data_IF_860906536451
#
_entry.id   IF_860906536451
#
_cell.length_a   1.000
_cell.length_b   1.000
_cell.length_c   1.000
_cell.angle_alpha   90.00
_cell.angle_beta   90.00
_cell.angle_gamma   90.00
#
_symmetry.space_group_name_H-M   'P 1'
#
loop_
_entity.id
_entity.type
_entity.pdbx_description
1 polymer ?
#
# COMPACT_ATOMS: atom_id res chain seq x y z
N UNK A 1 -8.49 24.43 5.43
CA UNK A 1 -8.26 23.61 5.22
C UNK A 1 -9.21 22.86 4.09
N UNK A 2 -9.05 22.34 3.28
CA UNK A 2 -10.05 21.80 2.19
C UNK A 2 -11.06 20.76 2.66
N UNK A 3 -12.28 20.99 2.51
CA UNK A 3 -13.35 20.09 2.57
C UNK A 3 -13.15 18.70 0.81
N UNK A 4 -13.09 17.84 1.15
CA UNK A 4 -13.26 16.71 0.48
C UNK A 4 -14.54 15.70 0.44
N UNK A 5 -14.40 15.31 -0.89
CA UNK A 5 -15.53 13.85 -1.09
C UNK A 5 -14.63 12.95 -1.22
N UNK A 6 -15.40 11.56 -0.80
CA UNK A 6 -15.21 10.58 -0.90
C UNK A 6 -13.89 9.89 -2.30
N UNK A 7 -14.18 10.28 -3.72
CA UNK A 7 -13.20 10.17 -4.36
C UNK A 7 -11.72 10.80 -4.13
N UNK A 8 -11.80 12.03 -3.32
CA UNK A 8 -10.30 12.79 -3.39
C UNK A 8 -10.08 11.89 -1.71
N UNK A 9 -10.48 11.51 -1.03
CA UNK A 9 -10.07 10.87 0.00
C UNK A 9 -9.48 9.23 -0.24
N UNK A 10 -10.47 8.41 -1.00
CA UNK A 10 -10.16 7.47 -1.90
C UNK A 10 -8.86 7.63 -2.90
N UNK A 11 -8.70 9.11 -3.47
CA UNK A 11 -7.24 8.86 -3.86
C UNK A 11 -5.76 9.12 -3.45
N UNK A 12 -5.95 9.79 -1.67
CA UNK A 12 -5.11 9.54 -0.74
C UNK A 12 -4.69 8.17 -0.26
N UNK A 13 -6.09 7.41 0.06
CA UNK A 13 -5.64 5.72 0.57
C UNK A 13 -5.03 5.36 -0.81
N UNK A 14 -5.55 5.11 -1.70
CA UNK A 14 -4.83 4.76 -2.89
C UNK A 14 -2.98 5.10 -3.33
N UNK A 15 -2.72 6.15 -3.19
CA UNK A 15 -1.38 6.78 -2.54
C UNK A 15 -0.22 6.21 -1.97
N UNK A 16 -1.01 5.77 -0.77
CA UNK A 16 -0.61 4.50 0.39
C UNK A 16 -1.03 3.49 0.18
N UNK A 17 -1.70 2.58 -0.26
CA UNK A 17 -2.38 1.45 -0.74
C UNK A 17 -2.50 1.25 -2.17
N UNK A 18 -1.60 1.01 -3.04
CA UNK A 18 -1.99 1.03 -4.92
C UNK A 18 -3.03 -0.16 -4.58
N UNK A 19 -3.89 0.23 -5.67
CA UNK A 19 -5.01 -0.79 -5.95
C UNK A 19 -4.76 -1.84 -7.24
N UNK A 20 -3.31 -0.99 -8.06
CA UNK A 20 -2.77 -2.15 -8.72
C UNK A 20 -2.01 -3.78 -7.71
N UNK A 21 -1.46 -3.37 -6.70
CA UNK A 21 -1.11 -4.24 -6.07
C UNK A 21 -2.01 -5.15 -5.31
N UNK A 22 -3.41 -5.11 -5.48
CA UNK A 22 -4.18 -6.02 -5.39
C UNK A 22 -4.06 -7.65 -5.90
N UNK A 23 -4.00 -8.72 -5.01
CA UNK A 23 -4.47 -10.14 -5.80
C UNK A 23 -5.27 -9.65 -7.11
N UNK A 24 -5.08 -10.54 -8.05
CA UNK A 24 -5.87 -10.57 -9.33
C UNK A 24 -7.55 -11.21 -8.89
N UNK A 25 -8.44 -10.87 -9.25
CA UNK A 25 -9.88 -11.15 -8.84
C UNK A 25 -10.23 -10.37 -7.09
N UNK A 26 -9.43 -9.96 -6.62
CA UNK A 26 -9.82 -9.57 -5.18
C UNK A 26 -10.72 -8.28 -5.38
N UNK A 27 -11.76 -8.31 -4.51
CA UNK A 27 -13.08 -7.49 -4.87
C UNK A 27 -12.69 -6.11 -4.24
N UNK A 28 -11.44 -5.44 -4.50
CA UNK A 28 -11.15 -4.37 -4.12
C UNK A 28 -11.63 -3.14 -4.86
N UNK A 29 -12.24 -1.64 -3.83
CA UNK A 29 -13.18 -0.73 -4.60
C UNK A 29 -14.63 -0.48 -3.41
N UNK A 30 -15.32 0.76 -4.22
CA UNK A 30 -16.31 0.63 -3.78
C UNK A 30 -17.50 -0.75 -4.05
N UNK A 31 -18.20 -1.15 -2.56
CA UNK A 31 -19.00 -2.15 -2.44
C UNK A 31 -20.32 -1.60 -2.12
N UNK A 32 -20.78 -0.18 -1.49
CA UNK A 32 -22.47 0.23 -1.22
C UNK A 32 -22.27 1.52 -1.57
N UNK A 33 -22.93 2.11 -1.92
CA UNK A 33 -23.11 3.79 -2.13
C UNK A 33 -22.52 4.35 -3.27
N UNK A 34 -21.57 5.71 -3.15
CA UNK A 34 -21.15 6.63 -3.66
C UNK A 34 -20.21 7.18 -3.08
N UNK A 35 -19.21 7.48 -3.68
CA UNK A 35 -17.71 8.75 -3.70
C UNK A 35 -18.11 9.69 -3.68
N UNK A 36 -18.97 10.22 -4.46
CA UNK A 36 -19.09 11.93 -4.88
C UNK A 36 -19.84 12.74 -4.10
N UNK A 37 -19.90 11.88 -2.55
CA UNK A 37 -20.77 12.98 -1.07
C UNK A 37 -19.34 13.73 -0.62
N UNK A 38 -19.54 14.88 -0.38
CA UNK A 38 -18.86 15.16 1.43
C UNK A 38 -18.61 14.28 1.59
N UNK A 39 -17.24 14.00 2.68
CA UNK A 39 -16.88 13.17 3.12
C UNK A 39 -15.98 14.52 4.97
N UNK A 40 -17.08 14.20 5.85
CA UNK A 40 -16.05 14.57 6.68
C UNK A 40 -15.94 14.09 7.95
N UNK A 41 -15.93 12.30 7.97
CA UNK A 41 -15.79 11.68 8.71
C UNK A 41 -15.23 10.05 8.27
N UNK A 42 -14.50 9.43 8.00
CA UNK A 42 -14.24 7.94 7.93
C UNK A 42 -13.44 7.32 8.69
N UNK A 43 -14.72 5.89 8.86
CA UNK A 43 -14.28 5.11 10.12
C UNK A 43 -13.49 4.15 9.38
N UNK A 44 -12.37 3.83 9.61
CA UNK A 44 -11.73 2.56 9.23
C UNK A 44 -12.09 1.43 10.32
N UNK A 45 -12.21 0.35 9.51
CA UNK A 45 -12.36 -1.30 10.19
C UNK A 45 -11.84 -2.31 9.10
N UNK A 46 -11.70 -3.60 10.33
CA UNK A 46 -11.15 -4.74 9.95
C UNK A 46 -12.47 -5.51 8.64
N UNK A 47 -13.65 -5.57 9.37
CA UNK A 47 -14.94 -6.09 8.56
C UNK A 47 -15.87 -5.02 8.78
N UNK A 48 -17.28 -5.34 7.72
CA UNK A 48 -18.36 -4.70 8.72
C UNK A 48 -19.76 -5.26 8.43
N UNK A 49 -19.88 -5.32 9.81
CA UNK A 49 -20.62 -6.10 10.54
C UNK A 49 -21.55 -4.96 10.73
N UNK A 50 -22.92 -5.73 11.40
CA UNK A 50 -23.89 -4.28 11.71
C UNK A 50 -22.99 -3.17 12.87
N UNK A 51 -22.97 -3.99 13.73
CA UNK A 51 -21.86 -3.04 14.62
C UNK A 51 -20.98 -2.06 14.67
N UNK A 52 -20.39 -2.31 12.99
CA UNK A 52 -19.27 -1.23 12.42
C UNK A 52 -20.15 -0.48 12.14
N UNK A 53 -21.33 -0.53 11.48
CA UNK A 53 -22.25 0.20 10.67
C UNK A 53 -23.51 1.10 11.45
N UNK A 54 -23.51 0.44 13.04
CA UNK A 54 -23.78 1.55 13.90
C UNK A 54 -23.05 2.31 14.27
N UNK A 55 -21.57 2.20 14.79
CA UNK A 55 -20.83 3.11 15.17
C UNK A 55 -20.58 3.95 13.91
N UNK A 56 -20.40 3.74 13.20
CA UNK A 56 -20.09 4.92 11.64
C UNK A 56 -21.60 5.87 12.05
N UNK A 57 -22.74 5.41 12.13
CA UNK A 57 -23.97 6.01 12.31
C UNK A 57 -23.89 6.89 13.36
N UNK A 58 -23.43 6.39 14.96
CA UNK A 58 -23.43 7.01 16.23
C UNK A 58 -21.98 8.15 15.98
N UNK A 59 -21.06 7.83 15.64
CA UNK A 59 -20.37 9.15 15.22
C UNK A 59 -20.46 10.08 14.11
N UNK A 60 -21.48 9.73 13.10
CA UNK A 60 -21.40 10.67 11.91
C UNK A 60 -20.77 10.44 10.97
N UNK A 61 -19.83 9.14 10.54
CA UNK A 61 -19.13 8.99 9.58
C UNK A 61 -20.01 8.53 8.08
N UNK A 62 -19.90 8.64 7.23
CA UNK A 62 -20.34 8.47 6.11
C UNK A 62 -19.67 7.67 5.15
N UNK A 63 -18.66 7.30 5.48
CA UNK A 63 -17.61 6.20 4.67
C UNK A 63 -16.71 5.38 5.53
N UNK A 64 -16.84 4.30 5.25
CA UNK A 64 -16.55 3.07 5.50
C UNK A 64 -15.18 2.82 5.33
N UNK A 65 -14.12 2.80 5.21
CA UNK A 65 -12.93 1.70 4.76
C UNK A 65 -12.69 0.55 5.18
N UNK A 66 -13.03 -0.29 4.85
CA UNK A 66 -12.45 -1.71 5.51
C UNK A 66 -11.45 -2.44 4.55
N UNK A 67 -11.07 -3.22 5.24
CA UNK A 67 -10.17 -4.11 5.01
C UNK A 67 -10.63 -5.30 4.39
N UNK A 68 -11.36 -6.17 5.19
CA UNK A 68 -12.27 -7.27 4.52
C UNK A 68 -13.34 -6.64 3.61
N UNK A 69 -13.89 -7.02 1.83
CA UNK A 69 -14.91 -7.06 1.92
C UNK A 69 -16.25 -7.44 2.27
N UNK A 70 -17.17 -6.45 2.20
CA UNK A 70 -18.31 -6.84 2.60
C UNK A 70 -19.58 -7.85 1.36
N UNK A 71 -18.81 -7.45 0.14
CA UNK A 71 -19.32 -8.14 -0.84
C UNK A 71 -18.28 -9.15 -1.32
N UNK A 72 -17.84 -10.27 -0.84
CA UNK A 72 -16.83 -10.78 -1.81
C UNK A 72 -17.05 -11.83 -2.62
N UNK A 73 -18.19 -11.99 -2.73
CA UNK A 73 -19.20 -12.69 -3.97
C UNK A 73 -20.29 -12.29 -4.03
N UNK A 74 -20.52 -11.97 -5.68
CA UNK A 74 -21.59 -10.85 -6.09
C UNK A 74 -23.14 -11.42 -5.56
N UNK A 75 -23.73 -10.43 -5.17
CA UNK A 75 -25.26 -10.62 -4.27
C UNK A 75 -26.25 -11.35 -5.62
N UNK A 76 -26.57 -12.34 -5.86
CA UNK A 76 -27.64 -12.69 -6.48
C UNK A 76 -29.22 -11.65 -5.81
N UNK A 77 -29.18 -11.23 -4.81
CA UNK A 77 -30.43 -10.37 -4.26
C UNK A 77 -29.84 -10.16 -3.11
N UNK A 78 -30.63 -8.88 -2.67
CA UNK A 78 -30.83 -8.32 -1.16
C UNK A 78 -31.61 -8.99 -0.82
N UNK A 79 -31.63 -8.98 0.28
CA UNK A 79 -33.17 -9.51 1.17
C UNK A 79 -32.93 -8.92 2.92
N UNK A 80 -33.19 -8.15 2.79
CA UNK A 80 -33.28 -7.11 4.03
C UNK A 80 -33.81 -7.60 5.87
N UNK A 81 -34.08 -9.17 5.64
CA UNK A 81 -34.34 -9.67 6.70
C UNK A 81 -33.33 -10.70 6.85
N UNK A 82 -32.27 -10.76 6.07
CA UNK A 82 -31.13 -11.60 6.28
C UNK A 82 -29.64 -10.60 6.43
N UNK A 83 -28.97 -11.33 7.30
CA UNK A 83 -27.98 -10.18 7.89
C UNK A 83 -26.99 -9.34 6.94
N UNK A 84 -26.83 -9.74 5.64
CA UNK A 84 -25.82 -9.36 4.91
C UNK A 84 -27.01 -7.91 4.22
N UNK A 85 -27.95 -8.35 4.15
CA UNK A 85 -28.83 -7.39 3.65
C UNK A 85 -28.88 -6.46 4.70
N UNK A 86 -29.25 -6.65 5.79
CA UNK A 86 -29.63 -5.60 6.81
C UNK A 86 -28.48 -4.58 6.85
N UNK A 87 -27.50 -5.27 6.69
CA UNK A 87 -25.94 -3.85 6.76
C UNK A 87 -26.27 -3.27 4.96
N UNK A 88 -26.46 -3.89 4.24
CA UNK A 88 -26.56 -2.79 3.06
C UNK A 88 -27.53 -2.11 3.09
N UNK A 89 -28.82 -2.26 3.63
CA UNK A 89 -30.01 -1.69 3.88
C UNK A 89 -29.66 -0.59 5.21
N UNK A 90 -29.06 -0.67 6.16
CA UNK A 90 -28.40 0.19 6.95
C UNK A 90 -28.14 1.40 6.50
N UNK A 91 -26.57 0.69 5.79
CA UNK A 91 -25.67 1.58 5.04
C UNK A 91 -26.38 2.56 4.20
N UNK A 92 -27.34 1.96 2.91
CA UNK A 92 -28.36 2.81 2.16
C UNK A 92 -29.19 3.86 2.82
N UNK A 93 -29.66 3.37 3.83
CA UNK A 93 -30.64 4.33 4.55
C UNK A 93 -30.03 5.73 5.43
N UNK A 94 -28.72 5.18 5.83
CA UNK A 94 -28.21 5.84 6.36
C UNK A 94 -26.93 7.27 5.53
N UNK A 95 -27.13 6.62 4.03
CA UNK A 95 -26.17 7.45 3.38
C UNK A 95 -24.47 7.01 3.71
N UNK A 96 -24.40 5.72 4.11
CA UNK A 96 -22.78 5.54 4.44
C UNK A 96 -22.48 5.14 3.06
N UNK A 97 -21.09 5.01 2.59
CA UNK A 97 -20.63 4.47 1.64
C UNK A 97 -19.74 3.62 2.25
N UNK A 98 -19.41 2.56 1.27
CA UNK A 98 -18.31 1.70 2.45
C UNK A 98 -17.20 0.97 0.82
N UNK A 99 -15.76 1.39 1.30
CA UNK A 99 -15.15 0.84 0.30
C UNK A 99 -14.15 -0.08 0.81
N UNK A 100 -13.69 -1.19 0.32
CA UNK A 100 -12.78 -2.13 0.73
C UNK A 100 -11.22 -2.62 -0.16
N UNK A 101 -10.32 -2.39 0.97
CA UNK A 101 -9.37 -2.15 0.71
C UNK A 101 -8.17 -3.84 1.33
N UNK A 102 -8.41 -4.45 0.76
CA UNK A 102 -7.97 -5.78 0.78
C UNK A 102 -6.42 -6.17 0.57
N UNK A 103 -6.27 -7.37 -0.23
CA UNK A 103 -4.97 -7.55 -0.20
C UNK A 103 -4.06 -6.73 -0.66
N UNK A 104 -4.34 -5.72 -1.31
CA UNK A 104 -3.46 -4.39 -1.76
C UNK A 104 -2.99 -4.02 0.08
N UNK A 105 -3.59 -3.85 0.72
CA UNK A 105 -2.94 -3.06 1.66
C UNK A 105 -2.55 -4.32 2.51
N UNK A 106 -2.21 -5.76 2.48
CA UNK A 106 -0.85 -6.71 2.96
C UNK A 106 -0.05 -6.57 1.98
N UNK A 107 -0.10 -6.19 0.80
CA UNK A 107 0.88 -6.34 -0.07
C UNK A 107 1.94 -4.65 -0.28
N UNK A 108 1.19 -3.75 -0.01
CA UNK A 108 1.86 -2.73 0.03
C UNK A 108 3.39 -2.22 1.00
N UNK A 109 3.74 -1.14 0.34
CA UNK A 109 5.49 -1.12 1.07
C UNK A 109 5.07 -1.10 2.61
N UNK A 110 4.15 -0.45 3.33
CA UNK A 110 3.67 -0.55 4.56
C UNK A 110 1.83 -0.73 5.07
N UNK A 111 2.08 -2.16 4.93
CA UNK A 111 1.07 -2.73 5.03
C UNK A 111 0.65 -3.82 6.53
N UNK A 112 -0.74 -4.25 6.83
CA UNK A 112 -0.60 -5.49 7.37
C UNK A 112 0.60 -5.98 8.16
N UNK A 113 1.45 -6.71 7.47
CA UNK A 113 2.17 -6.82 8.00
C UNK A 113 3.39 -6.12 8.67
N UNK A 114 3.79 -4.89 8.32
CA UNK A 114 4.38 -4.19 9.00
C UNK A 114 3.77 -3.48 10.06
N UNK A 115 2.47 -3.24 10.14
CA UNK A 115 1.67 -3.21 11.48
C UNK A 115 2.03 -3.89 12.53
N UNK A 116 2.05 -5.12 11.41
CA UNK A 116 1.88 -6.25 13.38
C UNK A 116 3.47 -6.26 13.46
N UNK A 117 4.57 -6.50 12.59
CA UNK A 117 6.27 -6.46 13.03
C UNK A 117 6.71 -5.26 13.95
N UNK A 118 5.46 -4.03 13.91
CA UNK A 118 5.78 -2.62 14.85
C UNK A 118 5.34 -2.91 15.84
N UNK A 119 4.51 -3.35 15.67
CA UNK A 119 3.94 -4.12 16.99
C UNK A 119 4.64 -4.86 18.00
N UNK A 120 4.98 -6.03 17.40
CA UNK A 120 5.61 -6.75 17.60
C UNK A 120 7.67 -6.37 17.66
N UNK A 121 7.74 -4.84 17.78
CA UNK A 121 8.95 -4.72 17.93
C UNK A 121 10.05 -5.21 17.20
N UNK A 122 9.46 -6.15 15.77
CA UNK A 122 10.46 -6.34 15.14
C UNK A 122 12.00 -5.20 14.81
N UNK A 123 13.18 -5.75 14.29
CA UNK A 123 13.86 -5.16 13.89
C UNK A 123 14.00 -5.71 12.54
N UNK A 124 15.29 -4.97 11.61
CA UNK A 124 15.33 -5.07 10.38
C UNK A 124 14.35 -6.03 9.75
N UNK A 125 13.54 -5.80 9.16
CA UNK A 125 12.34 -6.41 8.77
C UNK A 125 12.09 -6.19 7.33
N UNK A 126 12.10 -6.98 6.18
CA UNK A 126 12.14 -7.43 5.37
C UNK A 126 10.75 -8.07 4.42
N UNK A 127 10.41 -7.43 3.32
CA UNK A 127 9.34 -8.11 2.82
C UNK A 127 9.69 -10.31 2.43
N UNK A 128 8.82 -10.86 3.08
CA UNK A 128 8.13 -12.33 3.29
C UNK A 128 8.15 -12.98 1.67
N UNK A 129 7.29 -12.66 1.33
CA UNK A 129 7.03 -13.35 -0.22
C UNK A 129 6.99 -12.93 -0.97
N UNK A 130 7.94 -11.99 -1.59
CA UNK A 130 7.79 -11.05 -3.05
C UNK A 130 6.37 -11.40 -4.15
N UNK A 131 5.58 -10.52 -4.31
CA UNK A 131 4.57 -10.60 -5.26
C UNK A 131 4.81 -9.50 -6.40
N UNK A 132 5.35 -8.71 -6.26
CA UNK A 132 6.02 -7.21 -7.65
C UNK A 132 6.92 -6.85 -7.35
N UNK A 133 7.79 -6.32 -8.00
CA UNK A 133 9.24 -5.51 -8.07
C UNK A 133 8.91 -4.47 -8.90
N UNK A 134 8.99 -3.21 -8.72
CA UNK A 134 8.85 -2.12 -9.07
C UNK A 134 9.80 -2.22 -10.07
N UNK A 135 9.16 -1.84 -11.27
CA UNK A 135 10.49 -1.71 -12.78
C UNK A 135 11.39 0.08 -12.53
N UNK A 136 11.82 0.37 -12.46
CA UNK A 136 12.58 1.51 -12.62
C UNK A 136 12.80 1.92 -14.35
N UNK A 137 12.95 3.11 -14.81
CA UNK A 137 12.94 3.52 -15.97
C UNK A 137 13.97 4.65 -15.92
N UNK A 138 15.10 4.85 -16.64
CA UNK A 138 15.91 5.56 -17.02
C UNK A 138 15.26 6.65 -17.93
N UNK A 139 14.81 8.03 -17.48
CA UNK A 139 14.54 8.91 -18.01
C UNK A 139 15.81 9.97 -18.36
N UNK A 140 15.35 10.14 -19.97
CA UNK A 140 16.67 10.94 -20.52
C UNK A 140 15.78 12.34 -21.59
N UNK A 141 16.08 13.36 -20.91
CA UNK A 141 15.68 14.62 -21.90
C UNK A 141 16.67 15.75 -21.81
N UNK A 142 16.33 16.26 -23.58
CA UNK A 142 16.81 17.15 -24.20
C UNK A 142 16.42 18.41 -23.82
N UNK A 143 17.04 19.34 -23.35
CA UNK A 143 16.39 20.31 -22.61
C UNK A 143 17.47 22.28 -23.20
N UNK A 144 16.59 22.83 -23.65
CA UNK A 144 18.00 23.91 -23.70
C UNK A 144 18.31 24.42 -22.30
N UNK A 145 19.93 25.16 -22.62
CA UNK A 145 20.80 24.84 -21.22
C UNK A 145 19.30 26.13 -20.31
N UNK A 146 18.95 26.66 -20.48
CA UNK A 146 17.99 28.26 -19.58
C UNK A 146 17.16 27.49 -18.84
N UNK A 147 16.67 26.10 -19.71
CA UNK A 147 15.19 25.97 -19.00
C UNK A 147 16.04 24.65 -18.31
N UNK A 148 16.97 23.87 -18.36
CA UNK A 148 17.49 22.63 -17.41
C UNK A 148 17.41 22.91 -16.02
N UNK A 149 17.32 23.44 -15.01
CA UNK A 149 17.02 23.72 -13.61
C UNK A 149 15.35 23.59 -13.16
N UNK A 150 14.55 24.57 -13.63
CA UNK A 150 13.40 23.85 -13.70
C UNK A 150 12.30 22.87 -14.21
N UNK A 151 12.94 22.39 -15.51
CA UNK A 151 12.90 21.10 -15.86
C UNK A 151 13.34 19.86 -14.92
N UNK A 152 14.44 19.71 -14.90
CA UNK A 152 14.96 18.86 -13.59
C UNK A 152 13.83 19.37 -12.20
N UNK A 153 13.85 20.60 -11.79
CA UNK A 153 13.03 20.17 -10.50
C UNK A 153 11.45 19.75 -10.77
N UNK A 154 11.00 20.06 -12.03
CA UNK A 154 9.54 19.67 -12.27
C UNK A 154 9.35 17.93 -12.33
N UNK A 155 10.75 17.40 -12.71
CA UNK A 155 10.85 15.98 -12.86
C UNK A 155 10.73 15.78 -11.34
N UNK A 156 11.66 16.13 -10.31
CA UNK A 156 11.80 15.49 -9.04
C UNK A 156 10.80 15.40 -8.32
N UNK A 157 10.18 16.83 -8.70
CA UNK A 157 8.54 17.22 -7.79
C UNK A 157 7.57 16.40 -7.92
N UNK A 158 7.95 15.66 -9.27
CA UNK A 158 6.98 14.79 -9.94
C UNK A 158 6.91 13.12 -9.10
N UNK A 159 8.49 13.14 -8.80
CA UNK A 159 8.67 11.94 -7.75
C UNK A 159 9.49 11.03 -8.58
N UNK A 160 10.46 11.66 -9.61
CA UNK A 160 11.36 11.75 -10.29
C UNK A 160 13.07 11.50 -9.21
N UNK A 161 14.08 10.68 -9.86
CA UNK A 161 15.69 11.05 -8.65
C UNK A 161 15.28 10.70 -7.55
N UNK A 162 14.68 9.64 -7.12
CA UNK A 162 15.38 8.59 -5.84
C UNK A 162 15.80 7.67 -5.95
N UNK A 163 17.08 7.38 -5.14
CA UNK A 163 17.77 6.50 -4.87
C UNK A 163 18.20 6.15 -3.43
N UNK A 164 17.73 5.01 -3.01
CA UNK A 164 17.57 4.98 -1.56
C UNK A 164 17.25 6.19 -0.47
N UNK A 165 18.15 6.58 0.46
CA UNK A 165 18.04 7.94 0.79
C UNK A 165 17.89 9.25 0.31
N UNK A 166 18.24 9.29 -0.95
CA UNK A 166 18.52 10.64 -1.35
C UNK A 166 16.97 10.79 -3.17
N UNK A 167 17.52 11.94 -2.61
CA UNK A 167 15.96 12.47 -3.74
C UNK A 167 16.85 13.56 -4.84
N UNK A 168 16.26 13.56 -5.86
CA UNK A 168 16.42 14.60 -6.87
C UNK A 168 18.05 14.04 -7.80
N UNK A 169 18.46 12.70 -7.72
CA UNK A 169 19.68 12.22 -7.98
C UNK A 169 18.92 12.48 -9.34
N UNK A 170 20.31 13.08 -10.19
CA UNK A 170 20.20 13.60 -11.58
C UNK A 170 21.73 13.44 -12.42
N UNK A 171 22.21 12.98 -13.69
CA UNK A 171 22.97 13.38 -14.32
C UNK A 171 22.98 14.47 -15.55
N UNK A 172 23.58 15.70 -15.44
CA UNK A 172 23.52 16.16 -16.71
C UNK A 172 25.09 16.43 -17.16
N UNK A 173 25.09 16.59 -18.87
CA UNK A 173 25.88 16.60 -19.82
C UNK A 173 25.48 18.06 -20.19
N UNK A 174 26.59 18.62 -21.00
CA UNK A 174 26.19 19.59 -22.01
C UNK A 174 26.26 19.23 -23.71
N UNK A 175 25.64 19.71 -24.49
CA UNK A 175 25.69 19.09 -25.83
C UNK A 175 25.04 20.48 -27.04
N UNK A 176 25.17 19.82 -28.36
CA UNK A 176 24.51 20.30 -29.08
C UNK A 176 23.22 19.87 -29.39
N UNK A 177 22.00 19.99 -29.49
CA UNK A 177 20.93 19.47 -30.10
C UNK A 177 20.47 20.05 -31.52
N UNK A 178 20.36 19.83 -32.67
CA UNK A 178 20.07 19.86 -33.90
C UNK A 178 18.46 19.51 -34.48
N UNK A 179 17.55 20.14 -34.84
CA UNK A 179 16.38 20.34 -35.44
C UNK A 179 16.29 21.02 -36.60
N UNK A 180 15.17 20.84 -37.44
CA UNK A 180 14.83 21.75 -38.69
C UNK A 180 12.84 22.13 -38.49
N UNK A 181 12.44 23.00 -38.08
CA UNK A 181 10.68 23.37 -37.48
C UNK A 181 10.44 23.31 -39.19
N UNK A 182 9.19 21.81 -38.80
CA UNK A 182 8.74 21.87 -40.19
C UNK A 182 7.28 23.00 -40.70
N UNK A 183 6.49 22.58 -41.69
CA UNK A 183 5.49 23.48 -41.69
C UNK A 183 4.20 22.75 -40.75
N UNK A 184 3.72 23.73 -39.99
CA UNK A 184 2.77 23.43 -38.94
C UNK A 184 3.16 23.57 -37.31
N UNK A 185 4.25 23.96 -37.00
CA UNK A 185 5.01 23.74 -36.14
C UNK A 185 5.24 25.32 -35.59
N UNK A 186 5.31 25.89 -34.49
CA UNK A 186 5.44 26.98 -34.00
C UNK A 186 6.39 26.92 -32.50
N UNK A 187 7.95 26.71 -33.45
CA UNK A 187 8.97 26.67 -32.49
C UNK A 187 9.41 27.56 -31.85
N UNK A 188 9.60 27.26 -30.33
CA UNK A 188 10.01 27.82 -29.58
C UNK A 188 11.52 28.71 -29.92
N UNK A 189 12.32 28.03 -30.68
CA UNK A 189 13.63 28.53 -31.01
C UNK A 189 13.73 28.08 -32.86
N UNK A 190 14.64 29.08 -33.33
CA UNK A 190 14.41 29.05 -34.56
C UNK A 190 13.41 29.45 -35.90
N UNK A 191 14.08 29.59 -37.31
CA UNK A 191 12.44 29.50 -37.88
C UNK A 191 12.28 28.08 -38.89
N UNK A 192 11.06 28.09 -39.39
CA UNK A 192 10.56 26.60 -40.54
C UNK A 192 12.03 26.16 -42.00
N UNK A 193 12.03 25.41 -41.74
CA UNK A 193 12.57 25.04 -42.98
C UNK A 193 14.22 25.14 -43.18
N UNK A 194 14.64 26.06 -41.54
CA UNK A 194 15.69 25.85 -41.57
C UNK A 194 16.64 25.16 -40.05
N UNK A 195 17.89 24.57 -40.73
CA UNK A 195 18.33 23.59 -39.37
C UNK A 195 18.89 24.69 -38.52
N UNK A 196 18.47 24.24 -37.30
CA UNK A 196 18.37 25.16 -35.81
C UNK A 196 19.76 23.72 -35.28
N UNK A 197 20.54 24.85 -34.40
CA UNK A 197 21.71 24.25 -33.53
C UNK A 197 21.83 24.96 -32.06
N UNK A 198 21.04 24.39 -31.29
CA UNK A 198 20.72 25.01 -29.57
C UNK A 198 22.12 24.38 -28.78
N UNK A 199 22.31 25.10 -28.09
CA UNK A 199 22.98 24.52 -27.05
C UNK A 199 22.23 23.83 -25.95
N UNK A 200 21.84 22.67 -25.53
CA UNK A 200 20.67 21.71 -24.71
C UNK A 200 21.66 21.07 -23.45
N UNK A 201 21.12 20.83 -22.41
CA UNK A 201 21.61 19.81 -21.45
C UNK A 201 21.00 18.28 -21.82
N UNK A 202 21.72 17.47 -21.67
CA UNK A 202 21.26 16.06 -21.53
C UNK A 202 20.85 15.80 -20.13
N UNK A 203 19.55 15.67 -19.43
CA UNK A 203 19.17 15.70 -18.41
C UNK A 203 19.01 13.83 -18.08
N UNK A 204 19.82 13.09 -16.78
CA UNK A 204 19.12 11.38 -16.84
C UNK A 204 18.89 11.89 -15.72
N UNK A 205 17.68 11.11 -15.27
CA UNK A 205 17.03 10.83 -14.26
C UNK A 205 16.22 9.16 -13.63
N UNK A 206 16.16 8.54 -12.60
CA UNK A 206 16.00 7.28 -12.69
C UNK A 206 14.18 7.86 -11.90
N UNK A 207 13.31 7.15 -12.95
CA UNK A 207 11.94 7.07 -12.59
C UNK A 207 10.96 5.72 -12.11
N UNK A 208 10.70 5.75 -11.02
CA UNK A 208 9.48 3.94 -10.65
C UNK A 208 8.56 4.15 -12.17
N UNK A 209 8.70 2.82 -12.87
CA UNK A 209 7.31 2.75 -13.78
C UNK A 209 6.34 3.73 -13.73
N UNK A 210 5.48 3.12 -12.11
CA UNK A 210 4.40 3.69 -11.73
C UNK A 210 4.18 5.15 -12.05
N UNK A 211 5.43 5.77 -11.89
CA UNK A 211 5.08 6.89 -11.71
C UNK A 211 5.66 8.36 -13.20
N UNK A 212 6.11 7.14 -14.49
CA UNK A 212 6.17 7.87 -15.16
C UNK A 212 5.63 8.64 -15.96
N UNK A 213 4.38 8.29 -16.07
CA UNK A 213 3.40 8.97 -16.70
C UNK A 213 2.92 10.22 -16.21
N UNK A 214 3.52 10.40 -14.75
CA UNK A 214 3.14 11.49 -14.07
C UNK A 214 3.85 12.62 -14.14
N UNK A 215 5.50 11.93 -14.33
CA UNK A 215 6.97 12.47 -14.59
C UNK A 215 7.00 13.21 -16.20
N UNK A 216 6.67 12.60 -16.73
CA UNK A 216 6.55 12.41 -18.48
C UNK A 216 5.31 13.94 -18.65
N UNK A 217 3.92 14.62 -17.75
CA UNK A 217 3.41 15.02 -18.01
C UNK A 217 3.86 16.09 -17.08
N UNK A 218 4.92 16.04 -16.24
CA UNK A 218 5.10 17.17 -15.21
C UNK A 218 6.63 18.03 -16.31
N UNK A 219 6.89 17.13 -16.98
CA UNK A 219 8.31 17.28 -18.00
C UNK A 219 7.63 17.99 -19.18
N UNK A 220 6.77 17.64 -19.63
CA UNK A 220 6.35 18.34 -21.17
C UNK A 220 5.35 19.37 -20.59
N UNK A 221 5.02 19.94 -19.43
CA UNK A 221 4.51 21.62 -18.73
C UNK A 221 5.54 22.16 -18.06
N UNK A 222 6.84 21.55 -18.25
CA UNK A 222 8.31 22.51 -17.83
C UNK A 222 8.81 22.98 -18.69
N UNK A 223 8.75 22.08 -20.05
CA UNK A 223 9.61 22.03 -20.95
C UNK A 223 9.35 23.26 -21.85
N UNK A 224 10.40 24.29 -22.92
CA UNK A 224 10.04 25.15 -23.56
C UNK A 224 9.23 24.78 -24.74
N UNK A 225 9.91 23.83 -25.28
CA UNK A 225 9.63 22.98 -26.61
C UNK A 225 8.29 22.31 -26.24
N UNK A 226 7.14 22.93 -28.03
CA UNK A 226 5.88 22.05 -28.48
C UNK A 226 6.23 20.44 -28.10
N UNK A 227 6.95 20.27 -28.73
CA UNK A 227 7.24 18.39 -28.86
C UNK A 227 8.93 18.41 -28.18
N UNK A 228 9.12 17.84 -27.21
CA UNK A 228 10.12 17.55 -26.40
C UNK A 228 10.46 15.78 -26.93
N UNK A 229 11.88 16.24 -27.01
CA UNK A 229 12.79 15.15 -27.01
C UNK A 229 13.45 14.28 -25.76
N UNK A 230 13.25 13.59 -26.07
CA UNK A 230 13.11 12.57 -24.67
C UNK A 230 12.92 10.72 -24.66
N UNK A 231 13.78 10.20 -23.80
CA UNK A 231 13.55 8.85 -24.38
C UNK A 231 13.55 8.16 -22.83
N UNK A 232 13.19 6.80 -23.22
CA UNK A 232 12.89 5.83 -21.55
C UNK A 232 13.64 4.82 -22.33
N UNK A 233 14.30 3.92 -21.14
CA UNK A 233 15.00 2.68 -21.00
C UNK A 233 14.59 2.14 -19.74
N UNK A 234 13.75 0.54 -19.91
CA UNK A 234 13.87 -0.16 -18.44
C UNK A 234 14.98 -0.45 -18.00
N UNK A 235 15.73 0.05 -16.75
CA UNK A 235 16.86 -0.88 -16.04
C UNK A 235 16.55 -1.98 -15.60
N UNK A 236 17.41 -2.69 -15.17
CA UNK A 236 17.82 -4.12 -14.71
C UNK A 236 18.38 -3.90 -12.97
N UNK A 237 18.47 -2.35 -12.77
CA UNK A 237 18.09 -2.16 -11.38
C UNK A 237 16.77 -2.73 -10.24
N UNK A 238 16.98 -3.23 -9.84
CA UNK A 238 15.31 -3.58 -8.84
C UNK A 238 14.83 -2.30 -8.14
N UNK A 239 13.49 -2.12 -8.04
CA UNK A 239 12.94 -1.07 -7.37
C UNK A 239 12.28 -1.56 -6.54
N UNK A 240 11.53 -0.89 -5.93
CA UNK A 240 10.53 -1.22 -4.68
C UNK A 240 10.20 -2.80 -4.72
N UNK A 241 10.57 -3.78 -3.49
CA UNK A 241 10.16 -4.90 -3.74
C UNK A 241 8.59 -4.79 -2.57
N UNK A 242 7.66 -5.34 -3.60
CA UNK A 242 6.26 -5.46 -2.91
C UNK A 242 5.63 -6.89 -2.69
N UNK A 243 5.17 -7.09 -1.24
CA UNK A 243 4.65 -8.80 -1.49
C UNK A 243 4.28 -8.70 0.28
N UNK A 244 3.54 -10.47 0.45
CA UNK A 244 2.77 -10.63 1.61
C UNK A 244 3.96 -10.83 2.45
N UNK A 245 3.21 -10.31 3.61
CA UNK A 245 4.30 -10.85 4.96
C UNK A 245 5.29 -9.96 5.12
N UNK A 246 5.94 -9.98 6.37
CA UNK A 246 7.41 -9.21 6.86
C UNK A 246 7.99 -10.73 7.69
N UNK A 247 9.11 -10.57 7.31
CA UNK A 247 10.22 -11.49 7.83
C UNK A 247 11.38 -10.49 8.97
N UNK A 248 11.53 -10.46 10.02
CA UNK A 248 12.54 -9.55 11.06
C UNK A 248 13.08 -10.34 12.10
N UNK A 249 14.00 -9.55 13.37
CA UNK A 249 14.27 -9.94 14.02
C UNK A 249 13.74 -9.82 15.55
N UNK A 250 13.86 -10.31 16.75
CA UNK A 250 12.94 -10.16 17.82
C UNK A 250 14.74 -8.78 18.48
N UNK A 251 14.91 -8.05 19.06
CA UNK A 251 15.34 -7.30 19.93
C UNK A 251 17.01 -8.93 20.97
N UNK A 252 16.14 -9.82 21.58
CA UNK A 252 16.38 -10.16 22.21
C UNK A 252 15.67 -12.07 21.71
N UNK A 253 16.40 -12.73 22.00
CA UNK A 253 16.32 -13.90 21.49
C UNK A 253 14.98 -14.90 22.93
N UNK A 254 14.20 -15.20 22.39
CA UNK A 254 12.74 -16.13 23.45
C UNK A 254 12.73 -17.47 23.46
N UNK A 255 12.35 -18.29 24.33
CA UNK A 255 11.34 -19.36 23.83
C UNK A 255 10.39 -18.93 23.28
N UNK A 256 10.11 -20.09 22.45
CA UNK A 256 8.94 -20.29 21.92
C UNK A 256 7.20 -20.09 22.64
N UNK A 257 7.50 -20.21 23.83
CA UNK A 257 6.19 -20.03 25.39
C UNK A 257 6.40 -18.52 25.11
N UNK A 258 7.71 -17.99 25.82
CA UNK A 258 7.80 -16.92 25.79
C UNK A 258 7.36 -15.57 24.61
N UNK A 259 7.78 -16.48 23.56
CA UNK A 259 7.22 -15.55 22.40
C UNK A 259 5.42 -15.48 21.81
N UNK A 260 5.41 -16.49 22.52
CA UNK A 260 4.05 -16.65 22.15
C UNK A 260 2.92 -16.31 23.20
N UNK A 261 3.27 -16.02 24.28
CA UNK A 261 3.10 -14.92 25.88
C UNK A 261 3.39 -13.56 24.41
N UNK A 262 4.38 -13.43 24.56
CA UNK A 262 4.85 -11.52 23.94
C UNK A 262 3.73 -11.50 22.60
N UNK A 263 3.18 -12.48 22.07
CA UNK A 263 2.19 -12.47 20.60
C UNK A 263 1.12 -12.19 21.56
N UNK A 264 0.77 -12.74 21.98
CA UNK A 264 -0.90 -12.57 22.62
C UNK A 264 -0.95 -11.10 23.71
N UNK A 265 0.09 -10.81 24.82
CA UNK A 265 0.02 -9.59 25.29
C UNK A 265 0.42 -8.02 24.29
N UNK A 266 0.84 -7.88 23.61
CA UNK A 266 1.20 -7.07 22.47
C UNK A 266 -0.19 -7.21 21.22
N UNK A 267 -0.52 -8.34 20.63
CA UNK A 267 -1.73 -7.90 19.85
C UNK A 267 -3.02 -7.84 20.88
N UNK A 268 -3.24 -8.40 21.79
CA UNK A 268 -4.33 -8.41 22.72
C UNK A 268 -5.31 -9.31 22.08
N UNK A 269 -4.63 -10.46 22.62
CA UNK A 269 -5.27 -11.62 22.31
C UNK A 269 -5.79 -12.59 23.73
N UNK A 270 -7.10 -13.18 23.16
CA UNK A 270 -7.31 -14.04 24.05
C UNK A 270 -6.63 -15.61 24.62
N UNK A 271 -6.44 -15.80 23.52
CA UNK A 271 -5.52 -17.31 23.06
C UNK A 271 -4.35 -17.22 21.93
N UNK A 272 -3.97 -18.35 21.79
CA UNK A 272 -3.07 -18.49 20.78
C UNK A 272 -2.86 -20.24 20.42
N UNK A 273 -3.01 -20.65 19.31
CA UNK A 273 -1.99 -22.10 19.09
C UNK A 273 -0.61 -21.97 18.85
N UNK A 274 -0.24 -22.95 19.11
CA UNK A 274 1.41 -23.21 19.37
C UNK A 274 1.79 -24.21 18.29
N UNK A 275 2.38 -24.55 17.43
CA UNK A 275 3.26 -25.65 16.91
C UNK A 275 4.81 -25.80 17.14
N UNK A 276 5.16 -27.07 17.87
CA UNK A 276 6.85 -26.83 17.85
C UNK A 276 7.14 -27.30 19.37
N UNK A 277 8.41 -26.85 20.03
CA UNK A 277 8.66 -27.29 21.16
C UNK A 277 8.73 -26.22 22.04
N UNK A 278 8.12 -26.22 23.00
CA UNK A 278 7.63 -24.70 23.43
C UNK A 278 9.26 -23.97 24.01
N UNK A 279 10.31 -24.81 24.14
CA UNK A 279 11.37 -24.22 24.61
C UNK A 279 12.50 -23.83 23.64
N UNK A 280 11.89 -24.25 21.85
CA UNK A 280 12.76 -24.10 21.05
C UNK A 280 13.12 -22.35 21.51
N UNK A 281 14.35 -21.71 20.34
CA UNK A 281 14.76 -20.55 20.52
C UNK A 281 14.22 -19.89 19.49
N UNK A 282 13.52 -18.84 19.74
CA UNK A 282 13.16 -17.92 18.91
C UNK A 282 13.60 -16.64 18.80
N UNK A 283 14.43 -16.33 17.47
CA UNK A 283 15.12 -14.60 17.44
C UNK A 283 14.13 -14.27 15.58
N UNK A 284 14.47 -14.80 15.06
CA UNK A 284 13.89 -14.54 13.60
C UNK A 284 12.59 -15.12 13.28
N UNK A 285 11.68 -14.31 13.38
CA UNK A 285 10.15 -13.82 13.00
C UNK A 285 9.81 -13.93 11.43
N UNK A 286 9.07 -14.93 10.68
CA UNK A 286 7.98 -14.20 9.63
C UNK A 286 6.63 -13.81 10.39
N UNK A 287 5.78 -13.17 9.85
CA UNK A 287 4.70 -12.77 10.32
C UNK A 287 4.00 -12.41 8.98
N UNK A 288 2.57 -12.95 8.82
CA UNK A 288 1.60 -12.96 8.03
C UNK A 288 0.26 -12.66 8.23
N UNK A 289 -0.58 -11.62 8.15
CA UNK A 289 -1.76 -11.19 8.94
C UNK A 289 -2.51 -12.34 7.88
N UNK A 290 -3.66 -12.58 8.43
CA UNK A 290 -4.97 -13.03 8.27
C UNK A 290 -4.61 -14.97 8.34
N UNK A 291 -5.08 -15.57 6.82
CA UNK A 291 -5.08 -17.11 6.40
C UNK A 291 -3.23 -16.75 5.90
N UNK A 292 -2.83 -17.62 6.27
CA UNK A 292 -0.93 -17.49 5.82
C UNK A 292 -0.56 -18.95 5.44
N UNK A 293 -1.58 -19.73 5.68
CA UNK A 293 -1.31 -20.99 5.22
C UNK A 293 -0.23 -21.25 3.82
N UNK A 294 -0.27 -20.43 2.86
CA UNK A 294 0.31 -20.53 1.67
C UNK A 294 1.76 -20.08 1.99
N UNK A 295 2.15 -19.14 2.77
CA UNK A 295 3.45 -18.45 2.76
C UNK A 295 4.41 -19.26 4.00
N UNK A 296 4.09 -20.14 4.30
CA UNK A 296 4.86 -21.01 5.92
C UNK A 296 6.14 -21.14 5.12
N UNK A 297 5.88 -21.93 3.94
CA UNK A 297 7.28 -22.17 2.75
C UNK A 297 7.96 -21.25 3.07
N UNK A 298 8.08 -19.86 2.65
CA UNK A 298 8.83 -18.75 2.55
C UNK A 298 9.29 -18.25 3.56
N UNK A 299 8.54 -18.56 4.87
CA UNK A 299 9.11 -18.31 6.59
C UNK A 299 10.55 -19.51 6.71
N UNK A 300 10.13 -20.80 6.35
CA UNK A 300 11.40 -21.83 6.63
C UNK A 300 12.71 -21.40 5.87
N UNK A 301 12.11 -21.32 4.34
CA UNK A 301 13.41 -21.24 3.31
C UNK A 301 13.90 -19.73 3.71
N UNK A 302 13.11 -18.59 4.01
CA UNK A 302 14.30 -17.38 4.77
C UNK A 302 14.38 -17.92 6.02
N UNK A 303 14.71 -19.09 6.72
CA UNK A 303 15.38 -19.20 8.03
C UNK A 303 14.79 -18.65 9.27
N UNK A 304 13.40 -18.16 9.38
CA UNK A 304 12.63 -18.20 10.29
C UNK A 304 12.43 -19.39 11.08
N UNK A 305 12.88 -18.91 12.71
CA UNK A 305 12.55 -19.91 13.88
C UNK A 305 11.15 -20.23 13.98
N UNK A 306 10.39 -18.82 13.89
CA UNK A 306 9.02 -18.98 14.15
C UNK A 306 8.25 -18.31 12.66
N UNK A 307 6.97 -19.23 12.73
CA UNK A 307 5.97 -18.27 11.32
C UNK A 307 5.08 -18.01 12.38
N UNK A 308 4.07 -16.82 12.89
CA UNK A 308 3.18 -16.21 13.19
C UNK A 308 1.83 -15.65 11.99
N UNK A 309 0.96 -16.35 11.90
CA UNK A 309 -0.10 -16.22 11.38
C UNK A 309 -1.77 -16.56 12.04
N UNK A 310 -2.40 -16.67 11.23
CA UNK A 310 -3.80 -16.76 12.03
C UNK A 310 -4.14 -17.89 10.54
N UNK A 311 -5.64 -18.73 11.04
CA UNK A 311 -6.15 -20.17 10.24
C UNK A 311 -5.42 -20.94 9.50
N UNK A 312 -4.36 -21.41 10.98
CA UNK A 312 -3.11 -22.47 10.07
C UNK A 312 -4.54 -23.87 10.16
N UNK A 313 -4.22 -24.63 9.66
CA UNK A 313 -5.21 -26.00 9.18
C UNK A 313 -4.46 -26.96 9.88
N UNK A 314 -4.86 -27.74 10.33
CA UNK A 314 -4.67 -28.87 11.44
C UNK A 314 -3.47 -29.61 10.47
N UNK A 315 -3.51 -29.93 9.03
CA UNK A 315 -2.66 -30.64 8.20
C UNK A 315 -1.51 -29.85 7.70
N UNK A 316 -1.47 -28.63 7.45
CA UNK A 316 -0.71 -27.66 7.65
C UNK A 316 -0.01 -27.74 8.93
N UNK A 317 -0.42 -28.33 10.16
CA UNK A 317 0.19 -27.66 10.94
C UNK A 317 1.53 -29.00 11.29
N UNK A 318 0.70 -29.85 11.14
CA UNK A 318 1.75 -31.67 10.86
C UNK A 318 2.36 -31.60 10.06
N UNK A 319 2.41 -31.13 9.23
CA UNK A 319 3.12 -30.78 7.66
C UNK A 319 4.92 -30.27 7.79
N UNK A 320 4.42 -28.66 9.02
CA UNK A 320 5.29 -27.73 9.27
C UNK A 320 6.47 -28.53 10.26
N UNK A 321 5.30 -28.67 11.38
CA UNK A 321 5.93 -29.39 12.54
C UNK A 321 7.06 -30.74 12.14
N UNK A 322 6.54 -31.54 11.14
CA UNK A 322 7.56 -32.64 10.29
C UNK A 322 8.69 -31.56 9.89
N UNK A 323 8.41 -30.77 9.00
CA UNK A 323 9.63 -29.83 8.45
C UNK A 323 10.67 -28.98 9.91
N UNK A 324 10.19 -29.15 10.99
CA UNK A 324 10.99 -28.12 12.07
C UNK A 324 10.40 -26.70 12.03
N UNK A 325 9.31 -26.58 11.60
CA UNK A 325 9.08 -24.90 11.57
C UNK A 325 8.21 -24.71 12.95
N UNK A 326 8.44 -24.16 13.88
CA UNK A 326 7.55 -23.42 15.05
C UNK A 326 6.58 -22.58 14.25
N UNK A 327 5.11 -22.56 14.93
CA UNK A 327 4.09 -21.90 14.36
C UNK A 327 3.60 -21.31 15.63
N UNK A 328 3.36 -19.96 15.25
CA UNK A 328 2.32 -18.93 16.55
C UNK A 328 0.82 -19.18 15.91
N UNK A 329 -0.35 -19.41 15.82
CA UNK A 329 -1.66 -19.35 15.13
C UNK A 329 -1.97 -18.64 16.09
N UNK A 330 -2.45 -17.10 15.46
CA UNK A 330 -2.74 -16.00 16.49
C UNK A 330 -4.36 -15.99 16.12
N UNK A 331 -5.01 -16.59 14.91
CA UNK A 331 -5.80 -16.14 14.58
C UNK A 331 -6.32 -14.96 13.10
N UNK A 332 -6.75 -14.83 12.65
CA UNK A 332 -7.00 -14.42 11.75
C UNK A 332 -7.44 -12.74 12.04
N UNK A 333 -7.61 -12.81 12.94
CA UNK A 333 -8.24 -11.21 13.69
C UNK A 333 -6.80 -9.82 14.31
N UNK A 334 -6.03 -11.19 14.25
CA UNK A 334 -4.61 -9.87 14.15
C UNK A 334 -4.20 -8.96 13.32
N UNK A 335 -5.20 -8.86 12.25
CA UNK A 335 -5.43 -8.07 11.27
C UNK A 335 -6.06 -6.61 12.12
N UNK A 336 -6.76 -6.68 12.92
CA UNK A 336 -7.13 -5.41 13.21
C UNK A 336 -6.02 -4.50 13.82
N UNK A 337 -4.84 -4.93 13.82
CA UNK A 337 -3.88 -3.44 13.59
C UNK A 337 -3.66 -2.84 12.64
N UNK A 338 -4.54 -2.97 11.70
CA UNK A 338 -4.13 -1.99 10.04
C UNK A 338 -5.41 -1.02 10.72
N UNK A 339 -6.56 -1.06 11.58
CA UNK A 339 -7.24 0.43 11.96
C UNK A 339 -6.55 1.83 12.12
N UNK A 340 -5.75 0.81 13.39
CA UNK A 340 -4.88 2.31 13.61
C UNK A 340 -3.40 2.76 12.83
N UNK A 341 -3.24 1.87 11.85
CA UNK A 341 -1.77 1.90 11.04
C UNK A 341 -2.21 2.66 9.99
N UNK A 342 -3.53 2.14 9.24
CA UNK A 342 -4.46 2.96 8.04
C UNK A 342 -4.42 4.30 8.48
N UNK A 343 -5.24 4.39 9.80
CA UNK A 343 -5.81 6.03 10.21
C UNK A 343 -4.56 6.93 10.45
N UNK A 344 -3.35 6.16 11.55
CA UNK A 344 -2.15 6.90 11.12
C UNK A 344 -2.00 7.42 10.02
N UNK A 345 -1.39 6.73 8.89
CA UNK A 345 -0.44 7.08 7.64
C UNK A 345 -1.87 8.14 6.63
N UNK A 346 -2.80 7.78 6.96
CA UNK A 346 -4.04 8.43 6.03
C UNK A 346 -4.30 10.30 7.12
N UNK A 347 -4.07 10.35 8.59
CA UNK A 347 -3.97 11.40 8.93
C UNK A 347 -2.44 12.48 8.79
N UNK A 348 -1.41 11.76 8.41
CA UNK A 348 -0.28 12.55 8.28
C UNK A 348 -0.27 12.96 6.32
N UNK A 349 -1.41 12.01 5.57
CA UNK A 349 -1.38 12.57 4.19
C UNK A 349 -1.98 13.20 4.36
N UNK A 350 -3.08 13.25 4.81
CA UNK A 350 -4.55 14.79 4.87
C UNK A 350 -3.74 15.59 5.14
N UNK A 351 -2.78 15.64 6.25
CA UNK A 351 -2.06 16.96 6.88
C UNK A 351 -1.02 17.48 6.05
N UNK A 352 -0.38 16.78 5.30
CA UNK A 352 0.44 17.22 4.63
C UNK A 352 -0.34 17.90 3.09
N UNK A 353 -1.14 17.33 2.65
CA UNK A 353 -2.10 18.04 1.60
C UNK A 353 -3.38 19.11 1.72
N UNK A 354 -3.03 19.64 2.90
CA UNK A 354 -4.06 20.37 4.08
C UNK A 354 -5.56 20.18 3.80
N UNK A 355 -6.20 18.92 3.66
CA UNK A 355 -7.08 18.41 3.50
C UNK A 355 -8.18 18.04 5.18
N UNK A 356 -9.07 17.90 4.70
CA UNK A 356 -9.77 17.92 6.37
C UNK A 356 -10.46 16.90 6.37
N UNK A 357 -10.29 15.84 6.55
CA UNK A 357 -11.28 15.09 6.83
C UNK A 357 -10.90 13.80 8.57
N UNK A 358 -11.91 13.75 9.23
CA UNK A 358 -11.52 13.15 10.71
C UNK A 358 -11.22 11.31 10.20
N UNK A 359 -10.73 11.27 10.43
CA UNK A 359 -10.06 9.52 10.77
C UNK A 359 -10.20 9.01 12.02
N UNK A 360 -10.93 7.98 11.80
CA UNK A 360 -11.38 7.33 13.06
C UNK A 360 -11.42 5.28 13.27
N UNK A 361 -10.80 5.00 13.93
CA UNK A 361 -10.53 3.45 13.55
C UNK A 361 -12.14 2.68 14.53
N UNK A 362 -12.34 2.28 14.04
CA UNK A 362 -12.89 1.21 14.81
C UNK A 362 -12.86 0.83 16.07
N UNK A 363 -13.49 0.92 17.10
CA UNK A 363 -13.42 0.16 18.39
C UNK A 363 -14.43 -0.56 18.27
N UNK A 364 -15.17 -1.52 17.73
CA UNK A 364 -15.66 -2.74 17.62
C UNK A 364 -14.58 -3.63 17.40
N UNK A 365 -15.11 -5.05 18.05
CA UNK A 365 -14.39 -5.70 18.62
C UNK A 365 -14.99 -6.75 17.53
N UNK A 366 -14.51 -7.39 16.53
CA UNK A 366 -15.52 -7.94 15.00
C UNK A 366 -14.99 -10.12 15.02
N UNK A 367 -13.64 -10.06 16.26
CA UNK A 367 -13.42 -11.63 16.24
C UNK A 367 -14.62 -12.52 16.29
N UNK A 368 -14.71 -13.15 15.45
CA UNK A 368 -16.32 -14.41 15.94
C UNK A 368 -15.99 -15.30 17.18
N UNK A 369 -14.40 -15.82 17.36
CA UNK A 369 -13.94 -16.75 18.11
C UNK A 369 -13.93 -16.14 19.88
N UNK A 370 -14.47 -17.13 20.86
CA UNK A 370 -14.08 -16.90 21.91
C UNK A 370 -13.69 -17.98 22.61
N UNK A 371 -12.69 -17.88 23.47
CA UNK A 371 -11.54 -19.14 24.21
C UNK A 371 -12.12 -19.16 24.96
N UNK A 372 -12.72 -20.08 25.77
CA UNK A 372 -13.03 -20.52 26.66
C UNK A 372 -12.11 -21.34 28.09
#
# INVERSE_FOLDING_TARGET
MKSINGFQLVQQFEELFPKHLAEEGDPNGLQIGTLSKPVTKALVALDVTKEVVEEAISIGANLIIAHHPIIYRPLKKIETDSEPGKIVELCIKNDIAVFAAHTNVDIAEIGVSDFLAEALQLENTKVLAPTYVEKLIKLVVFVPKTHAEKVLKALCDAGAGHIGNYSHCSFSSNGKGTFMPLEGTTPYIGQRGQLEEVEEVKLETIVPELKLKHVLKAMQKSHPYEEVAYDTFTLENEGTTFGIGRIGSLKEELSLEEFAKYVKEKLDLQGVRVVGALGDKVRKVAIVGGDGNKFAYHAKRNGADVYLSGDIYYHVAQDWKMLNLNIVDAGHNIEKVMKSGVKRLLDAKLKEKNMTCEIIASTIHTDPFTFI
#
